data_IF_186738586610
#
_entry.id   IF_186738586610
#
_cell.length_a   1.000
_cell.length_b   1.000
_cell.length_c   1.000
_cell.angle_alpha   90.00
_cell.angle_beta   90.00
_cell.angle_gamma   90.00
#
_symmetry.space_group_name_H-M   'P 1'
#
loop_
_entity.id
_entity.type
_entity.pdbx_description
1 polymer ?
#
# COMPACT_ATOMS: atom_id res chain seq x y z
N UNK A 1 10.39 -22.32 -17.18
CA UNK A 1 9.10 -22.31 -16.28
C UNK A 1 7.78 -21.87 -17.19
N UNK A 2 6.63 -22.84 -17.25
CA UNK A 2 5.86 -22.59 -17.55
C UNK A 2 4.69 -21.76 -17.34
N UNK A 3 4.52 -19.93 -18.58
CA UNK A 3 3.80 -19.59 -17.97
C UNK A 3 2.01 -20.01 -17.73
N UNK A 4 1.61 -19.92 -16.61
CA UNK A 4 -0.09 -20.01 -16.63
C UNK A 4 -0.62 -18.85 -17.30
N UNK A 5 -1.43 -19.74 -18.46
CA UNK A 5 -2.14 -19.15 -19.62
C UNK A 5 -4.23 -18.87 -19.18
N UNK A 6 -4.09 -19.47 -18.23
CA UNK A 6 -5.45 -19.42 -17.71
C UNK A 6 -5.79 -19.83 -16.11
N UNK A 7 -6.85 -19.40 -15.58
CA UNK A 7 -7.05 -19.58 -13.69
C UNK A 7 -8.95 -19.51 -14.13
N UNK A 8 -9.42 -20.33 -14.04
CA UNK A 8 -11.16 -20.21 -13.83
C UNK A 8 -11.26 -19.53 -15.57
N UNK A 9 -12.19 -18.48 -15.82
CA UNK A 9 -12.20 -17.99 -16.89
C UNK A 9 -11.62 -16.70 -16.94
N UNK A 10 -10.27 -16.58 -16.00
CA UNK A 10 -9.41 -15.49 -16.12
C UNK A 10 -8.16 -15.57 -17.23
N UNK A 11 -7.58 -14.98 -18.65
CA UNK A 11 -6.66 -15.10 -19.52
C UNK A 11 -5.77 -14.65 -18.38
N UNK A 12 -4.68 -14.92 -18.30
CA UNK A 12 -3.36 -14.31 -17.64
C UNK A 12 -2.65 -13.74 -18.73
N UNK A 13 -2.32 -12.45 -18.43
CA UNK A 13 -1.82 -11.50 -19.43
C UNK A 13 -0.11 -11.05 -19.31
N UNK A 14 0.08 -11.00 -17.68
CA UNK A 14 1.65 -10.89 -17.31
C UNK A 14 1.87 -11.00 -15.83
N UNK A 15 2.71 -11.53 -15.54
CA UNK A 15 3.53 -11.07 -14.08
C UNK A 15 3.53 -10.17 -13.67
N UNK A 16 2.84 -9.01 -12.65
CA UNK A 16 3.22 -8.23 -11.78
C UNK A 16 4.19 -8.20 -10.35
N UNK A 17 4.08 -9.15 -9.85
CA UNK A 17 5.05 -9.03 -8.94
C UNK A 17 4.93 -10.66 -7.85
N UNK A 18 5.66 -10.36 -6.53
CA UNK A 18 5.87 -11.50 -5.95
C UNK A 18 5.49 -10.91 -4.50
N UNK A 19 4.18 -10.95 -4.04
CA UNK A 19 4.19 -10.38 -2.76
C UNK A 19 4.44 -11.29 -1.22
N UNK A 20 4.31 -11.11 -0.42
CA UNK A 20 4.60 -11.59 1.14
C UNK A 20 4.25 -12.94 0.81
N UNK A 21 2.49 -13.36 0.44
CA UNK A 21 2.36 -14.40 0.19
C UNK A 21 1.65 -15.23 -0.95
N UNK A 22 2.23 -14.70 -1.75
CA UNK A 22 1.90 -15.38 -3.39
C UNK A 22 2.24 -14.39 -4.82
N UNK A 23 2.24 -15.01 -5.96
CA UNK A 23 2.46 -13.85 -7.06
C UNK A 23 1.24 -13.83 -7.80
N UNK A 24 1.36 -12.22 -8.03
CA UNK A 24 0.41 -11.46 -8.53
C UNK A 24 0.42 -11.28 -10.29
N UNK A 25 -0.79 -11.85 -10.80
CA UNK A 25 -0.62 -11.40 -12.11
C UNK A 25 -2.00 -10.81 -12.56
N UNK A 26 -1.55 -10.01 -13.82
CA UNK A 26 -2.59 -9.01 -14.47
C UNK A 26 -3.16 -10.19 -15.72
N UNK A 27 -4.45 -10.37 -14.94
CA UNK A 27 -5.46 -10.92 -16.51
C UNK A 27 -6.69 -10.39 -16.73
N UNK A 28 -7.53 -11.09 -17.58
CA UNK A 28 -8.41 -10.14 -18.30
C UNK A 28 -9.80 -11.47 -17.94
N UNK A 29 -10.77 -10.64 -17.77
CA UNK A 29 -12.32 -11.41 -17.44
C UNK A 29 -12.35 -11.48 -19.07
N UNK A 30 -14.02 -12.79 -18.98
CA UNK A 30 -14.72 -12.69 -20.18
C UNK A 30 -15.16 -11.77 -21.56
N UNK A 31 -15.20 -10.33 -20.21
CA UNK A 31 -14.86 -9.30 -20.58
C UNK A 31 -13.69 -8.21 -21.15
N UNK A 32 -13.11 -8.82 -21.48
CA UNK A 32 -11.57 -7.95 -21.50
C UNK A 32 -11.34 -7.21 -20.38
N UNK A 33 -12.08 -7.26 -19.65
CA UNK A 33 -11.36 -6.58 -18.27
C UNK A 33 -10.99 -6.53 -17.62
N UNK A 34 -9.61 -5.57 -17.25
CA UNK A 34 -8.41 -6.20 -16.34
C UNK A 34 -8.65 -6.83 -14.78
N UNK A 35 -7.98 -7.98 -13.95
CA UNK A 35 -7.67 -8.02 -12.84
C UNK A 35 -6.85 -8.31 -12.01
N UNK A 36 -6.43 -8.17 -10.98
CA UNK A 36 -5.12 -8.93 -10.40
C UNK A 36 -5.75 -10.14 -9.73
N UNK A 37 -4.90 -11.36 -10.16
CA UNK A 37 -4.99 -12.68 -9.90
C UNK A 37 -3.89 -12.87 -8.64
N UNK A 38 -4.14 -12.74 -7.60
CA UNK A 38 -3.05 -13.49 -6.16
C UNK A 38 -3.04 -14.63 -6.12
N UNK A 39 -2.13 -15.06 -6.36
CA UNK A 39 -1.73 -17.23 -6.51
C UNK A 39 -0.88 -17.45 -5.20
N UNK A 40 -1.74 -18.13 -4.17
CA UNK A 40 -1.15 -18.46 -3.35
C UNK A 40 -0.47 -19.48 -3.39
N UNK A 41 1.16 -19.86 -2.94
CA UNK A 41 1.57 -21.05 -3.30
C UNK A 41 1.18 -22.13 -1.72
N UNK A 42 0.89 -23.61 -2.93
CA UNK A 42 0.43 -24.56 -2.04
C UNK A 42 1.92 -24.62 -1.10
N UNK A 43 1.57 -25.17 0.47
CA UNK A 43 2.90 -25.58 1.07
C UNK A 43 3.68 -24.59 2.28
N UNK A 44 3.06 -23.33 2.25
CA UNK A 44 3.23 -22.25 2.82
C UNK A 44 3.00 -22.30 4.23
N UNK A 45 3.44 -23.27 5.31
CA UNK A 45 2.83 -23.60 6.84
C UNK A 45 0.57 -23.53 7.42
N UNK A 46 0.80 -24.43 8.18
CA UNK A 46 -0.62 -24.50 8.88
C UNK A 46 -1.29 -23.13 8.23
N UNK A 47 -0.52 -22.35 9.33
CA UNK A 47 -1.57 -20.99 9.84
C UNK A 47 -1.61 -19.88 8.82
N UNK A 48 -1.34 -20.27 7.51
CA UNK A 48 -1.01 -19.05 6.20
C UNK A 48 -2.79 -19.02 5.58
N UNK A 49 -3.14 -20.13 5.73
CA UNK A 49 -4.79 -19.97 5.69
C UNK A 49 -5.76 -19.35 6.55
N UNK A 50 -5.38 -18.75 7.56
CA UNK A 50 -6.03 -17.67 8.44
C UNK A 50 -5.96 -16.60 8.02
N UNK A 51 -4.43 -16.11 7.41
CA UNK A 51 -3.94 -14.79 6.99
C UNK A 51 -4.99 -14.34 5.56
N UNK A 52 -4.49 -15.88 4.80
CA UNK A 52 -5.18 -15.81 3.30
C UNK A 52 -6.91 -15.48 3.41
N UNK A 53 -7.18 -15.63 3.94
CA UNK A 53 -8.86 -15.80 4.68
C UNK A 53 -9.41 -14.38 4.87
N UNK A 54 -8.24 -13.96 5.65
CA UNK A 54 -8.83 -12.21 6.26
C UNK A 54 -8.71 -11.28 5.26
N UNK A 55 -7.28 -11.56 4.48
CA UNK A 55 -7.68 -10.17 3.24
C UNK A 55 -8.74 -10.23 2.65
N UNK A 56 -9.21 -11.66 2.30
CA UNK A 56 -10.80 -11.60 1.48
C UNK A 56 -12.04 -10.94 2.88
N UNK A 57 -12.07 -11.34 3.37
CA UNK A 57 -13.31 -10.82 4.60
C UNK A 57 -12.83 -9.54 4.59
N UNK A 58 -11.70 -9.01 5.33
CA UNK A 58 -11.41 -7.39 4.89
C UNK A 58 -11.88 -6.56 3.58
N UNK A 59 -11.04 -7.26 2.82
CA UNK A 59 -11.21 -6.22 1.33
C UNK A 59 -12.88 -6.61 0.88
N UNK A 60 -13.87 -7.54 1.43
CA UNK A 60 -14.87 -7.84 1.15
C UNK A 60 -16.10 -6.69 1.86
N UNK A 61 -15.79 -6.18 3.30
CA UNK A 61 -15.93 -5.35 4.14
C UNK A 61 -16.13 -3.64 3.54
N UNK A 62 -15.00 -3.49 2.59
CA UNK A 62 -14.02 -1.86 2.32
C UNK A 62 -15.24 -2.22 1.03
N UNK A 63 -15.28 -0.47 0.29
CA UNK A 63 -15.61 -0.06 -0.84
C UNK A 63 -15.34 1.12 -0.77
N UNK A 64 -13.98 1.29 -1.42
CA UNK A 64 -13.65 2.98 -1.76
C UNK A 64 -12.95 2.75 -3.05
N UNK A 65 -12.97 3.70 -3.79
CA UNK A 65 -12.37 4.04 -5.09
C UNK A 65 -10.88 3.64 -5.17
N UNK A 66 -10.31 3.90 -4.20
CA UNK A 66 -8.55 3.84 -4.39
C UNK A 66 -8.22 2.37 -3.10
N UNK A 67 -9.05 1.77 -3.27
CA UNK A 67 -8.89 0.36 -2.47
C UNK A 67 -9.33 -0.72 -3.67
N UNK A 68 -8.44 -1.71 -3.84
CA UNK A 68 -9.49 -2.96 -4.91
C UNK A 68 -10.49 -3.38 -4.48
N UNK A 69 -11.20 -4.24 -5.02
CA UNK A 69 -12.65 -4.52 -5.04
C UNK A 69 -11.78 -6.27 -4.90
N UNK A 70 -12.83 -6.89 -3.82
CA UNK A 70 -12.42 -8.82 -3.84
C UNK A 70 -13.87 -8.82 -4.79
N UNK A 71 -13.40 -9.33 -6.07
CA UNK A 71 -14.27 -10.16 -7.27
C UNK A 71 -14.30 -11.48 -6.56
N UNK A 72 -13.77 -12.02 -6.11
CA UNK A 72 -13.87 -13.44 -5.66
C UNK A 72 -12.65 -14.31 -5.43
N UNK A 73 -13.23 -15.79 -5.90
CA UNK A 73 -12.07 -16.82 -6.24
C UNK A 73 -12.12 -17.81 -7.31
N UNK A 74 -11.10 -17.78 -7.97
CA UNK A 74 -10.96 -18.08 -9.42
C UNK A 74 -9.89 -20.23 -8.95
N UNK A 75 -10.65 -20.91 -9.33
CA UNK A 75 -9.89 -22.06 -9.20
C UNK A 75 -8.73 -22.48 -10.26
N UNK A 76 -7.84 -23.44 -10.57
CA UNK A 76 -7.33 -23.99 -11.26
C UNK A 76 -6.53 -25.25 -10.95
N UNK A 77 -6.34 -25.75 -11.99
CA UNK A 77 -4.55 -26.94 -11.37
C UNK A 77 -4.04 -26.56 -10.46
N UNK A 78 -3.49 -25.33 -10.74
CA UNK A 78 -2.29 -25.23 -9.96
C UNK A 78 -2.66 -24.48 -8.25
N UNK A 79 -4.10 -24.57 -8.02
CA UNK A 79 -4.59 -23.77 -6.82
C UNK A 79 -5.91 -22.67 -7.02
N UNK A 80 -5.90 -22.28 -5.85
CA UNK A 80 -6.75 -21.04 -5.90
C UNK A 80 -6.43 -19.94 -6.18
N UNK A 81 -6.82 -18.63 -6.69
CA UNK A 81 -5.92 -17.36 -6.46
C UNK A 81 -7.46 -16.78 -6.45
N UNK A 82 -6.98 -15.70 -5.53
CA UNK A 82 -7.77 -14.47 -5.28
C UNK A 82 -7.98 -13.39 -6.95
N UNK A 83 -9.40 -13.19 -7.00
CA UNK A 83 -9.53 -12.19 -8.19
C UNK A 83 -9.94 -10.88 -7.48
N UNK A 84 -9.25 -9.95 -7.65
CA UNK A 84 -9.28 -8.49 -7.43
C UNK A 84 -9.39 -7.82 -8.07
N UNK A 85 -10.12 -6.67 -8.59
CA UNK A 85 -10.03 -5.12 -9.16
C UNK A 85 -8.41 -5.25 -9.54
N UNK A 86 -8.34 -4.80 -10.56
CA UNK A 86 -6.93 -3.76 -11.31
C UNK A 86 -6.94 -2.80 -10.82
N UNK A 87 -6.16 -2.18 -10.16
CA UNK A 87 -6.09 -0.58 -9.92
C UNK A 87 -4.64 -0.08 -10.48
N UNK A 88 -5.21 1.21 -11.60
CA UNK A 88 -4.04 1.68 -12.23
C UNK A 88 -2.91 2.52 -11.57
N UNK A 89 -2.25 2.41 -12.67
CA UNK A 89 -0.67 3.04 -12.20
C UNK A 89 0.53 2.38 -11.40
N UNK A 90 1.39 2.60 -11.36
CA UNK A 90 2.47 2.00 -11.04
C UNK A 90 2.91 1.62 -9.41
N UNK A 91 3.77 1.22 -8.69
CA UNK A 91 4.28 1.46 -7.45
C UNK A 91 4.90 2.17 -7.35
N UNK A 92 4.83 3.22 -5.75
CA UNK A 92 5.92 3.96 -5.68
C UNK A 92 7.22 3.30 -6.01
N UNK A 93 7.38 2.08 -5.78
CA UNK A 93 8.56 1.19 -5.46
C UNK A 93 9.11 1.57 -7.08
N UNK A 94 8.48 1.52 -8.12
CA UNK A 94 8.63 1.15 -9.31
C UNK A 94 8.87 2.18 -9.64
N UNK A 95 8.43 3.41 -9.81
CA UNK A 95 8.50 4.78 -9.91
C UNK A 95 9.38 5.14 -9.64
N UNK A 96 10.07 5.01 -8.47
CA UNK A 96 11.48 5.59 -7.24
C UNK A 96 12.78 4.96 -8.08
N UNK A 97 12.64 3.24 -8.37
CA UNK A 97 14.02 2.25 -8.21
C UNK A 97 13.96 2.26 -9.83
N UNK A 98 12.88 1.98 -10.85
CA UNK A 98 12.81 1.30 -11.58
C UNK A 98 12.84 2.14 -13.41
N UNK A 99 12.24 3.98 -13.03
CA UNK A 99 11.68 5.03 -13.78
C UNK A 99 12.34 5.91 -12.63
N UNK A 100 13.29 5.81 -11.89
CA UNK A 100 14.24 7.07 -11.33
C UNK A 100 13.03 8.45 -11.14
N UNK A 101 12.22 8.07 -10.79
CA UNK A 101 11.17 9.50 -10.62
C UNK A 101 11.55 10.19 -9.89
N UNK A 102 11.87 11.80 -9.69
CA UNK A 102 11.80 12.71 -8.58
C UNK A 102 10.56 13.09 -8.48
N UNK A 103 10.62 13.14 -7.20
CA UNK A 103 8.97 13.49 -6.57
C UNK A 103 9.15 14.68 -6.19
N UNK A 104 8.11 15.87 -6.81
CA UNK A 104 8.22 17.33 -6.45
C UNK A 104 7.59 17.36 -5.04
N UNK A 105 7.50 18.70 -4.13
CA UNK A 105 6.75 18.70 -3.40
C UNK A 105 5.37 18.70 -3.55
N UNK A 106 5.10 19.22 -4.31
CA UNK A 106 3.31 18.96 -4.90
C UNK A 106 2.75 17.37 -5.23
N UNK A 107 3.71 16.30 -5.65
CA UNK A 107 3.75 14.94 -5.61
C UNK A 107 3.17 14.45 -4.33
N UNK A 108 4.13 14.89 -3.44
CA UNK A 108 4.19 14.71 -2.03
C UNK A 108 3.12 15.05 -1.39
N UNK A 109 2.66 16.20 -1.25
CA UNK A 109 1.66 16.23 -0.88
C UNK A 109 0.47 15.68 -1.43
N UNK A 110 0.56 15.68 -2.39
CA UNK A 110 -1.02 15.04 -3.51
C UNK A 110 -1.33 13.25 -2.66
N UNK A 111 -0.03 12.77 -2.80
CA UNK A 111 0.16 11.65 -2.83
C UNK A 111 0.08 11.16 -1.22
N UNK A 112 0.48 11.93 -0.21
CA UNK A 112 0.01 11.94 1.33
C UNK A 112 -1.28 12.44 1.61
N UNK A 113 -1.72 13.43 0.87
CA UNK A 113 -3.16 14.04 1.29
C UNK A 113 -4.23 12.66 0.96
N UNK A 114 -4.04 11.59 -0.39
CA UNK A 114 -5.12 10.88 -1.02
C UNK A 114 -4.76 9.59 -0.16
N UNK A 115 -3.61 9.13 0.70
CA UNK A 115 -3.14 8.14 1.67
C UNK A 115 -3.69 8.36 2.92
N UNK A 116 -3.59 9.57 3.30
CA UNK A 116 -4.52 9.66 4.48
C UNK A 116 -5.71 9.77 4.71
N UNK A 117 -6.60 10.08 3.38
CA UNK A 117 -7.99 9.73 3.22
C UNK A 117 -8.54 8.26 3.52
N UNK A 118 -7.80 7.29 1.88
CA UNK A 118 -7.72 5.95 2.83
C UNK A 118 -7.44 5.64 4.09
N UNK A 119 -6.76 5.80 4.73
CA UNK A 119 -6.37 5.97 5.90
C UNK A 119 -7.62 6.03 7.17
N UNK A 120 -7.81 7.42 6.57
CA UNK A 120 -9.12 7.63 7.51
C UNK A 120 -10.71 7.07 6.73
N UNK A 121 -10.54 6.18 6.05
CA UNK A 121 -11.89 5.49 5.65
C UNK A 121 -11.38 3.85 6.25
N UNK A 122 -10.39 3.36 6.00
CA UNK A 122 -10.12 1.99 6.73
C UNK A 122 -10.02 1.80 8.21
N UNK A 123 -9.29 3.09 8.79
CA UNK A 123 -9.31 3.18 10.54
C UNK A 123 -11.10 3.65 10.76
N UNK A 124 -11.97 3.89 10.32
CA UNK A 124 -13.15 4.21 10.66
C UNK A 124 -13.89 2.96 10.55
N UNK A 125 -13.70 2.22 9.90
CA UNK A 125 -13.87 0.59 9.70
C UNK A 125 -13.05 -0.37 11.01
N UNK A 126 -12.32 0.41 11.67
CA UNK A 126 -11.40 -0.24 12.57
C UNK A 126 -10.31 -1.39 11.93
N UNK A 127 -9.94 -0.98 10.41
CA UNK A 127 -9.25 -1.77 9.47
C UNK A 127 -7.91 -1.01 9.68
N UNK A 128 -6.75 -2.11 10.16
CA UNK A 128 -5.34 -1.25 10.35
C UNK A 128 -4.50 -2.11 8.93
N UNK A 129 -4.16 -1.52 8.59
CA UNK A 129 -3.12 -2.26 7.06
C UNK A 129 -2.10 -3.14 7.20
N UNK A 130 -1.55 -2.26 8.45
CA UNK A 130 0.07 -2.88 8.39
C UNK A 130 1.04 -2.95 7.67
N UNK A 131 0.44 -2.76 6.52
CA UNK A 131 1.97 -2.77 5.40
C UNK A 131 1.60 -1.58 4.43
N UNK A 132 1.58 -0.42 4.77
CA UNK A 132 1.55 1.16 3.67
C UNK A 132 3.08 1.65 3.16
N UNK A 133 3.51 0.54 2.53
CA UNK A 133 4.65 0.59 2.07
C UNK A 133 4.96 0.93 0.48
N UNK A 134 6.00 1.67 0.16
CA UNK A 134 6.17 2.18 -1.71
C UNK A 134 5.86 1.07 -2.36
N UNK A 135 6.15 -0.44 -1.78
CA UNK A 135 5.15 -1.37 -2.78
C UNK A 135 3.77 -1.64 -2.61
N UNK A 136 2.78 -1.26 -1.95
CA UNK A 136 1.81 -1.27 -1.85
C UNK A 136 1.10 -0.02 -2.05
N UNK A 137 1.36 0.87 -2.39
CA UNK A 137 1.07 2.06 -2.92
C UNK A 137 1.06 2.42 -4.82
N UNK A 138 -0.26 2.56 -5.19
CA UNK A 138 0.16 2.49 -6.35
C UNK A 138 -0.16 4.26 -7.11
N UNK A 139 0.23 4.71 -7.92
CA UNK A 139 0.09 6.22 -8.19
C UNK A 139 0.17 6.69 -9.87
N UNK A 140 -0.75 6.75 -10.63
CA UNK A 140 -1.12 7.09 -12.09
C UNK A 140 -0.20 8.35 -12.24
N UNK A 141 -0.01 9.01 -11.42
CA UNK A 141 -0.06 10.79 -11.81
C UNK A 141 -0.90 11.68 -11.19
N UNK A 142 -1.93 10.94 -10.83
CA UNK A 142 -3.90 11.56 -10.10
C UNK A 142 -3.77 10.96 -9.38
N UNK A 143 -4.30 9.90 -9.34
CA UNK A 143 -4.69 9.19 -8.32
C UNK A 143 -4.22 8.12 -7.50
N UNK A 144 -3.83 7.39 -6.48
CA UNK A 144 -3.42 6.96 -5.47
C UNK A 144 -4.78 6.13 -5.45
N UNK A 145 -3.98 4.72 -5.26
CA UNK A 145 -4.48 3.13 -4.60
C UNK A 145 -3.76 2.71 -3.72
N UNK A 146 -4.45 2.09 -2.59
CA UNK A 146 -3.69 1.00 -1.75
C UNK A 146 -4.07 -0.35 -1.72
N UNK A 147 -2.83 -0.87 -2.56
CA UNK A 147 -3.27 -2.22 -2.44
C UNK A 147 -2.30 -3.64 -1.14
N UNK A 148 -3.17 -4.53 -1.58
CA UNK A 148 -2.43 -5.94 -0.82
C UNK A 148 -2.72 -5.56 0.83
N UNK A 149 -3.77 -6.01 1.34
CA UNK A 149 -4.31 -5.94 2.52
C UNK A 149 -4.03 -7.13 3.63
N UNK A 150 -3.17 -8.01 3.11
CA UNK A 150 -2.38 -9.43 3.05
C UNK A 150 -1.79 -9.17 4.78
N UNK A 151 -1.25 -8.09 5.55
CA UNK A 151 -1.33 -7.93 6.90
C UNK A 151 -2.33 -7.29 7.62
N UNK A 152 -3.51 -7.14 6.72
CA UNK A 152 -4.82 -5.95 7.54
C UNK A 152 -5.64 -6.94 8.51
N UNK A 153 -5.73 -6.47 9.65
CA UNK A 153 -6.55 -6.58 10.76
C UNK A 153 -7.32 -5.69 11.60
N UNK A 154 -8.08 -5.96 12.18
CA UNK A 154 -9.00 -5.26 13.12
C UNK A 154 -8.32 -4.99 14.20
N UNK A 155 -8.57 -3.78 14.61
CA UNK A 155 -7.99 -3.18 15.55
C UNK A 155 -8.40 -4.03 17.28
N UNK A 156 -7.35 -4.38 17.48
CA UNK A 156 -7.68 -5.53 18.88
C UNK A 156 -7.27 -7.18 18.49
N UNK A 157 -7.08 -7.54 17.57
CA UNK A 157 -6.58 -8.57 17.03
C UNK A 157 -5.43 -8.88 17.15
N UNK A 158 -4.44 -7.75 16.93
CA UNK A 158 -2.78 -7.71 17.00
C UNK A 158 -3.01 -6.71 17.99
N UNK A 159 -1.62 -6.51 18.78
CA UNK A 159 -0.63 -5.72 19.45
C UNK A 159 -0.82 -4.76 18.96
N UNK A 160 -0.71 -4.23 17.90
CA UNK A 160 -0.35 -3.16 17.01
C UNK A 160 -1.94 -2.11 16.82
N UNK A 161 -1.71 -1.01 16.83
CA UNK A 161 -2.53 -0.30 16.60
C UNK A 161 -2.48 0.50 15.36
N UNK A 162 -2.86 1.96 15.23
CA UNK A 162 -3.41 2.83 14.14
C UNK A 162 -1.52 3.62 14.15
N UNK A 163 -0.77 3.37 14.41
CA UNK A 163 0.39 4.21 14.92
C UNK A 163 1.62 2.80 14.00
N UNK A 164 0.94 1.94 13.64
CA UNK A 164 1.79 0.86 12.96
C UNK A 164 1.42 1.63 11.75
N UNK A 165 0.64 1.88 11.09
CA UNK A 165 0.32 2.45 9.84
C UNK A 165 0.73 4.20 9.56
N UNK A 166 0.68 4.42 11.00
CA UNK A 166 1.50 6.22 11.04
C UNK A 166 2.69 5.83 10.71
N UNK A 167 3.47 4.88 11.51
CA UNK A 167 5.08 4.33 10.98
C UNK A 167 5.16 4.22 9.91
N UNK A 168 4.41 3.56 9.36
CA UNK A 168 4.51 2.99 7.28
C UNK A 168 4.28 4.45 6.91
N UNK A 169 3.25 4.90 7.20
CA UNK A 169 2.95 6.47 5.95
C UNK A 169 4.27 7.41 6.65
N UNK A 170 4.79 7.20 7.38
CA UNK A 170 6.06 7.87 7.93
C UNK A 170 7.49 7.84 7.00
N UNK A 171 7.61 6.35 6.87
CA UNK A 171 8.59 5.88 5.91
C UNK A 171 8.23 5.96 4.35
N UNK A 172 7.25 5.60 4.23
CA UNK A 172 6.91 5.99 2.43
C UNK A 172 7.04 7.87 2.51
N UNK A 173 6.82 8.49 3.13
CA UNK A 173 6.88 10.06 2.59
C UNK A 173 8.61 10.00 3.10
N UNK A 174 9.57 9.80 3.54
CA UNK A 174 11.13 9.53 3.36
C UNK A 174 11.71 9.16 2.33
N UNK A 175 10.77 8.11 1.55
CA UNK A 175 11.45 7.17 0.68
C UNK A 175 10.68 8.82 -0.60
N UNK A 176 9.89 9.32 -0.79
CA UNK A 176 9.47 10.43 -1.51
C UNK A 176 10.47 11.29 -1.24
N UNK A 177 10.72 11.97 -0.38
CA UNK A 177 11.71 12.77 0.30
C UNK A 177 13.01 12.95 -0.10
N UNK A 178 13.93 11.61 0.11
CA UNK A 178 14.88 11.28 -0.75
C UNK A 178 15.16 11.17 -2.36
N UNK A 179 13.66 10.79 -2.96
CA UNK A 179 13.58 10.96 -4.29
C UNK A 179 14.55 12.05 -5.59
N UNK A 180 14.81 13.24 -4.36
CA UNK A 180 15.14 14.03 -5.46
C UNK A 180 16.70 14.73 -4.48
N UNK A 181 16.72 13.67 -3.32
CA UNK A 181 18.00 14.24 -2.45
C UNK A 181 19.31 13.94 -3.13
N UNK A 182 20.35 14.13 -4.03
CA UNK A 182 21.83 14.36 -4.10
C UNK A 182 22.87 14.91 -3.33
N UNK A 183 22.37 15.19 -1.99
CA UNK A 183 23.91 15.37 -1.17
C UNK A 183 24.74 14.45 -0.48
N UNK A 184 25.94 14.49 -0.69
CA UNK A 184 26.71 13.30 0.08
C UNK A 184 26.95 13.33 1.92
N UNK A 185 25.94 14.65 2.44
CA UNK A 185 26.20 14.45 4.06
C UNK A 185 25.36 13.26 4.36
N UNK A 186 25.90 12.32 5.43
CA UNK A 186 25.43 12.04 5.92
C UNK A 186 25.02 11.71 7.47
N UNK A 187 24.25 11.70 7.82
CA UNK A 187 23.82 11.95 9.60
C UNK A 187 21.88 11.44 9.13
N UNK A 188 21.51 11.87 10.41
CA UNK A 188 19.97 11.55 10.39
C UNK A 188 19.21 11.94 9.41
N UNK A 189 17.79 11.50 9.01
CA UNK A 189 17.15 11.94 7.97
C UNK A 189 16.62 13.61 8.03
N UNK A 190 16.35 14.06 9.61
CA UNK A 190 16.24 15.58 10.11
C UNK A 190 17.57 16.04 9.92
N UNK A 191 18.39 16.05 9.88
CA UNK A 191 19.85 16.47 9.35
C UNK A 191 19.71 16.97 7.90
N UNK A 192 19.91 15.98 7.62
CA UNK A 192 20.32 15.66 6.01
C UNK A 192 19.12 16.41 4.94
N UNK A 193 17.43 16.28 5.38
CA UNK A 193 16.82 16.74 4.06
C UNK A 193 16.41 18.08 4.66
N UNK A 194 16.19 18.94 3.98
CA UNK A 194 15.78 20.46 4.07
C UNK A 194 14.59 20.75 4.13
N UNK A 195 14.34 20.42 5.63
CA UNK A 195 12.75 19.91 6.00
C UNK A 195 12.45 21.38 7.07
N UNK A 196 11.64 21.91 7.26
CA UNK A 196 10.91 22.77 8.15
C UNK A 196 10.71 22.50 9.45
N UNK A 197 11.52 23.14 10.41
CA UNK A 197 11.08 22.67 11.93
C UNK A 197 9.76 21.27 12.23
N UNK A 198 8.61 22.02 11.37
CA UNK A 198 7.18 21.98 11.74
C UNK A 198 7.22 20.33 10.77
N UNK A 199 7.69 19.98 9.70
CA UNK A 199 7.39 18.78 8.87
C UNK A 199 8.96 18.01 9.67
N UNK A 200 9.83 18.14 10.08
CA UNK A 200 10.74 17.66 11.01
C UNK A 200 9.68 16.89 12.45
N UNK A 201 8.89 17.80 13.14
CA UNK A 201 8.46 17.35 14.41
C UNK A 201 7.09 16.30 13.86
N UNK A 202 6.29 16.48 12.91
CA UNK A 202 5.37 16.04 12.50
C UNK A 202 6.02 14.46 11.73
N UNK A 203 7.28 14.33 11.07
CA UNK A 203 7.53 12.87 10.96
C UNK A 203 7.85 11.94 11.80
N UNK A 204 8.68 13.05 12.87
CA UNK A 204 9.32 12.41 14.28
C UNK A 204 8.10 11.60 15.09
N UNK A 205 7.28 12.18 15.29
CA UNK A 205 5.66 11.87 15.81
C UNK A 205 5.43 10.75 14.87
N UNK A 206 5.15 10.62 13.46
CA UNK A 206 4.48 9.31 13.27
C UNK A 206 5.96 8.50 13.36
N UNK A 207 7.13 8.62 13.47
CA UNK A 207 8.19 7.78 13.32
C UNK A 207 8.13 7.47 14.86
N UNK A 208 7.72 7.49 15.72
CA UNK A 208 7.43 7.10 17.32
C UNK A 208 8.76 7.63 18.30
N UNK A 209 9.30 8.87 17.40
CA UNK A 209 10.46 9.64 17.63
C UNK A 209 10.23 10.70 19.02
N UNK A 210 8.68 11.35 18.81
CA UNK A 210 7.77 12.40 19.53
C UNK A 210 6.65 11.29 20.45
N UNK A 211 5.74 12.31 20.93
CA UNK A 211 4.66 11.96 21.26
C UNK A 211 3.42 11.55 19.96
N UNK A 212 2.68 10.36 20.49
CA UNK A 212 2.85 10.06 19.01
C UNK A 212 0.98 10.59 18.61
N UNK A 213 0.37 10.37 17.77
CA UNK A 213 -0.93 10.53 17.48
C UNK A 213 -2.36 9.73 18.00
N UNK A 214 -2.92 10.69 18.40
CA UNK A 214 -4.31 9.95 19.36
C UNK A 214 -5.15 9.37 18.02
N UNK A 215 -5.01 9.70 16.63
CA UNK A 215 -6.49 9.48 15.82
C UNK A 215 -5.53 10.27 14.36
N UNK A 216 -6.25 9.70 13.40
CA UNK A 216 -5.82 9.83 12.10
C UNK A 216 -6.28 11.27 11.72
N UNK A 217 -7.70 11.73 11.95
CA UNK A 217 -7.73 12.78 11.93
C UNK A 217 -6.85 14.06 12.02
N UNK A 218 -6.16 14.00 13.30
CA UNK A 218 -5.04 14.66 13.87
C UNK A 218 -4.22 14.49 12.50
N UNK A 219 -3.15 13.17 12.11
CA UNK A 219 -2.04 13.03 11.60
C UNK A 219 -2.23 13.99 9.98
N UNK A 220 -4.14 14.29 9.59
CA UNK A 220 -4.42 14.35 8.39
C UNK A 220 -3.86 15.81 8.39
N UNK A 221 -4.52 16.46 9.96
CA UNK A 221 -4.70 17.87 9.68
C UNK A 221 -3.31 18.47 9.93
N UNK A 222 -2.05 17.76 10.61
CA UNK A 222 -0.69 18.06 10.77
C UNK A 222 0.00 18.08 9.65
N UNK A 223 -0.37 17.03 8.94
CA UNK A 223 -0.28 16.57 7.54
C UNK A 223 -0.24 17.82 6.84
N UNK A 224 -1.21 18.46 6.33
CA UNK A 224 -2.04 19.20 5.65
C UNK A 224 -1.46 21.03 5.81
N UNK A 225 -1.37 20.71 7.46
CA UNK A 225 -0.66 22.17 7.84
C UNK A 225 1.06 22.49 7.19
N UNK A 226 1.50 21.32 7.65
CA UNK A 226 3.05 21.07 7.26
C UNK A 226 3.33 20.67 5.73
N UNK A 227 3.02 20.34 5.04
CA UNK A 227 2.97 19.75 3.41
C UNK A 227 2.29 20.65 2.32
N UNK A 228 1.37 21.66 2.89
CA UNK A 228 0.80 22.09 2.11
C UNK A 228 1.74 23.30 1.08
N UNK A 229 1.43 23.67 -0.03
CA UNK A 229 2.60 24.22 -0.66
C UNK A 229 2.23 25.83 -0.21
#
# INVERSE_FOLDING_TARGET
MIFLRKAGEYHVKKRLGQGRYGICYLAADIRNRPVVLKYFRPGTRKNYWDYIQWEAVILSGLSHPSIPEFLGVANSRRGYFFVLEYMPGDSLKTLLFQKHRVFSSQDIFQIGAQLLDILLYIHSRSVIHGDISISNVLYDGLQVSLIDFGLASYIGQEEFGKDLDYACFGNLLLYLLYSGYHDPKKGAWYEELPLSQGQKDFLKSLLGLKEKFSDTETVKKEFLQNFSL
#
